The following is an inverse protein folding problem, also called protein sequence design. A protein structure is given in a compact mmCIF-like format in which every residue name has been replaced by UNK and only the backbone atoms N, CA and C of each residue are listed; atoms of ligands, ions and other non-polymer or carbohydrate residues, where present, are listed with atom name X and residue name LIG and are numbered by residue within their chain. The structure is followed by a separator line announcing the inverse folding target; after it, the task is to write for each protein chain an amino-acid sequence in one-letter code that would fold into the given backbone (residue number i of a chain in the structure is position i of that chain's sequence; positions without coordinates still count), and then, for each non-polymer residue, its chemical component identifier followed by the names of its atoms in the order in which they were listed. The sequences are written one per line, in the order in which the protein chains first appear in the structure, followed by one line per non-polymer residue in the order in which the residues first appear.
data_IF_530854680427
#
_entry.id   IF_530854680427
#
_cell.length_a   1.000
_cell.length_b   1.000
_cell.length_c   1.000
_cell.angle_alpha   90.00
_cell.angle_beta   90.00
_cell.angle_gamma   90.00
#
_symmetry.space_group_name_H-M   'P 1'
#
loop_
_entity.id
_entity.type
_entity.pdbx_description
1 polymer ?
#
# COMPACT_ATOMS: atom_id res chain seq x y z
N UNK A 1 -1.44 17.84 -16.80
CA UNK A 1 -2.05 17.28 -16.15
C UNK A 1 -1.26 16.44 -15.41
N UNK A 2 -0.55 16.46 -13.85
CA UNK A 2 -0.27 15.59 -13.42
C UNK A 2 -0.05 14.49 -13.24
N UNK A 3 1.17 13.39 -13.53
CA UNK A 3 0.75 12.32 -13.14
C UNK A 3 0.36 11.53 -12.03
N UNK A 4 -0.60 10.58 -11.49
CA UNK A 4 -1.55 10.07 -10.08
C UNK A 4 -0.84 8.85 -9.54
N UNK A 5 0.06 8.59 -10.41
CA UNK A 5 0.67 7.12 -10.50
C UNK A 5 1.99 7.14 -9.10
N UNK A 6 2.04 6.01 -8.19
CA UNK A 6 2.88 5.96 -7.03
C UNK A 6 4.46 6.38 -7.71
N UNK A 7 5.46 7.24 -7.33
CA UNK A 7 6.48 7.41 -7.37
C UNK A 7 7.88 6.48 -6.79
N UNK A 8 7.30 5.67 -5.55
CA UNK A 8 7.80 4.76 -5.32
C UNK A 8 7.11 3.37 -4.38
N UNK A 9 7.70 2.47 -4.24
CA UNK A 9 7.32 1.15 -3.71
C UNK A 9 8.20 0.36 -2.45
N UNK A 10 7.64 0.02 -1.44
CA UNK A 10 7.92 -0.39 -0.22
C UNK A 10 7.08 -1.87 -0.52
N UNK A 11 8.47 -2.91 -1.00
CA UNK A 11 7.69 -4.11 -1.11
C UNK A 11 7.85 -5.70 -0.30
N UNK A 12 8.46 -4.79 0.97
CA UNK A 12 8.80 -6.40 2.02
C UNK A 12 10.56 -6.31 1.67
N UNK A 13 10.82 -8.09 2.40
CA UNK A 13 9.85 -8.68 2.70
C UNK A 13 8.76 -9.25 4.21
N UNK A 14 8.58 -9.91 4.95
CA UNK A 14 8.15 -9.89 5.84
C UNK A 14 9.10 -10.34 6.92
N UNK A 15 8.59 -9.57 8.13
CA UNK A 15 9.48 -9.22 9.42
C UNK A 15 11.04 -8.35 8.82
N UNK A 16 10.98 -7.86 7.82
CA UNK A 16 12.64 -7.17 7.13
C UNK A 16 12.58 -5.58 7.96
N UNK A 17 11.34 -5.48 8.92
CA UNK A 17 11.58 -4.08 9.36
C UNK A 17 10.74 -2.52 8.74
N UNK A 18 10.06 -3.41 7.97
CA UNK A 18 9.07 -2.65 6.69
C UNK A 18 8.31 -1.77 7.35
N UNK A 19 7.48 -2.40 8.62
CA UNK A 19 6.77 -1.47 9.49
C UNK A 19 7.18 -0.47 9.66
N UNK A 20 8.86 -0.36 10.47
CA UNK A 20 9.18 0.96 10.77
C UNK A 20 9.66 1.75 9.83
N UNK A 21 10.22 1.13 8.46
CA UNK A 21 10.17 1.90 7.38
C UNK A 21 8.39 2.87 7.21
N UNK A 22 7.66 2.48 6.92
CA UNK A 22 6.43 2.97 6.77
C UNK A 22 6.33 4.52 7.81
N UNK A 23 6.31 3.88 9.22
CA UNK A 23 6.15 4.65 10.52
C UNK A 23 6.83 5.92 10.36
N UNK A 24 8.21 5.55 9.97
CA UNK A 24 9.34 6.99 9.48
C UNK A 24 9.23 8.04 8.13
N UNK A 25 8.48 7.22 7.37
CA UNK A 25 8.04 7.93 6.39
C UNK A 25 7.17 8.57 6.19
N UNK A 26 6.04 7.83 6.82
CA UNK A 26 4.27 8.81 7.08
C UNK A 26 4.61 10.09 7.57
N UNK A 27 5.69 10.10 8.52
CA UNK A 27 5.78 11.74 9.37
C UNK A 27 6.76 12.74 7.96
N UNK A 28 7.33 12.15 7.30
CA UNK A 28 7.96 13.39 6.20
C UNK A 28 7.01 14.44 5.45
N UNK A 29 6.75 15.58 5.63
CA UNK A 29 5.86 16.49 4.88
C UNK A 29 5.61 15.90 3.64
N UNK A 30 6.60 15.75 2.84
CA UNK A 30 6.28 15.53 1.27
C UNK A 30 6.13 14.46 0.85
N UNK A 31 6.01 12.99 1.86
CA UNK A 31 5.61 12.13 1.70
C UNK A 31 4.09 11.51 2.05
N UNK A 32 3.23 11.09 1.09
CA UNK A 32 2.40 10.30 1.39
C UNK A 32 2.27 9.00 1.40
N UNK A 33 2.30 8.41 2.51
CA UNK A 33 2.50 6.69 2.84
C UNK A 33 0.47 6.28 2.54
N UNK A 34 -0.11 5.58 1.76
CA UNK A 34 -1.18 4.74 1.31
C UNK A 34 -1.68 4.60 2.60
N UNK A 35 -3.16 5.04 3.24
CA UNK A 35 -2.95 4.50 4.60
C UNK A 35 -3.63 3.02 5.17
N UNK A 36 -3.60 2.55 4.07
CA UNK A 36 -3.84 1.12 4.19
C UNK A 36 -2.46 0.17 3.97
N UNK A 37 -1.71 0.26 5.27
CA UNK A 37 -0.70 -1.25 4.79
C UNK A 37 -0.79 -2.35 4.27
N UNK A 38 0.16 -2.58 3.54
CA UNK A 38 -0.03 -3.75 2.93
C UNK A 38 -1.50 -4.18 1.98
N UNK A 39 -1.34 -3.41 0.78
CA UNK A 39 -2.26 -3.22 -0.51
C UNK A 39 -2.58 -4.01 -1.36
N UNK A 40 -1.53 -5.62 -1.13
CA UNK A 40 -1.53 -6.47 -2.30
C UNK A 40 -1.92 -6.20 -3.47
N UNK A 41 -1.33 -4.73 -3.43
CA UNK A 41 -2.19 -5.01 -5.27
C UNK A 41 -2.02 -5.21 -6.53
N UNK A 42 -0.24 -5.43 -6.76
CA UNK A 42 0.36 -5.70 -8.04
C UNK A 42 0.12 -7.53 -7.45
N UNK A 43 -0.01 -7.96 -6.29
CA UNK A 43 0.07 -9.32 -5.96
C UNK A 43 -1.35 -9.94 -6.15
N UNK A 44 -2.69 -8.86 -6.24
CA UNK A 44 -3.94 -9.90 -6.13
C UNK A 44 -4.40 -10.89 -7.03
N UNK A 45 -3.67 -10.93 -8.01
CA UNK A 45 -3.81 -12.29 -9.22
C UNK A 45 -3.46 -13.67 -8.85
N UNK A 46 -1.80 -13.02 -7.83
CA UNK A 46 -0.63 -14.44 -7.82
C UNK A 46 -1.51 -14.97 -5.97
N UNK A 47 -1.80 -13.92 -5.02
CA UNK A 47 -1.78 -14.59 -4.03
C UNK A 47 -3.48 -14.51 -3.95
N UNK A 48 -4.36 -15.58 -3.82
CA UNK A 48 -5.64 -15.76 -3.76
C UNK A 48 -6.24 -14.79 -2.24
N UNK A 49 -7.11 -14.40 -2.38
CA UNK A 49 -7.75 -13.68 -1.70
C UNK A 49 -8.68 -13.81 -0.56
N UNK A 50 -8.15 -15.27 -0.15
CA UNK A 50 -9.35 -16.46 0.34
C UNK A 50 -8.88 -16.33 1.66
N UNK A 51 -8.13 -15.80 2.66
CA UNK A 51 -7.94 -16.12 3.81
C UNK A 51 -9.03 -15.28 4.58
N UNK A 52 -9.54 -15.73 6.17
CA UNK A 52 -10.33 -15.69 7.03
C UNK A 52 -10.01 -13.97 6.96
N UNK A 53 -10.58 -13.13 6.66
CA UNK A 53 -10.59 -11.91 6.97
C UNK A 53 -10.64 -11.06 5.70
N UNK A 54 -10.02 -11.65 4.31
CA UNK A 54 -10.14 -10.84 3.41
C UNK A 54 -11.33 -10.25 2.94
N UNK A 55 -12.59 -10.96 2.82
CA UNK A 55 -13.78 -10.50 1.89
C UNK A 55 -14.44 -9.11 2.62
N UNK A 56 -14.06 -8.98 3.78
CA UNK A 56 -14.06 -7.42 4.80
C UNK A 56 -13.15 -6.88 4.66
N UNK A 57 -11.78 -6.82 4.17
CA UNK A 57 -10.57 -6.16 4.12
C UNK A 57 -10.87 -5.89 2.60
N UNK A 58 -10.55 -6.34 1.48
CA UNK A 58 -10.72 -5.98 0.36
C UNK A 58 -11.28 -4.84 0.06
N UNK A 59 -12.68 -5.03 0.01
CA UNK A 59 -13.47 -3.64 -0.37
C UNK A 59 -12.78 -2.26 0.12
N UNK A 60 -12.17 -2.52 1.52
CA UNK A 60 -11.47 -1.08 2.00
C UNK A 60 -10.23 -0.68 1.26
N UNK A 61 -9.33 -1.54 0.85
CA UNK A 61 -7.96 -1.46 0.41
C UNK A 61 -8.49 -0.87 -0.94
N UNK A 62 -8.88 -0.98 -1.53
CA UNK A 62 -9.36 -0.68 -2.96
C UNK A 62 -9.98 1.30 -2.86
N UNK A 63 -10.82 1.09 -2.06
CA UNK A 63 -11.18 2.59 -1.75
C UNK A 63 -9.93 3.43 -1.09
N UNK A 64 -9.35 3.04 0.07
CA UNK A 64 -8.36 3.57 0.31
C UNK A 64 -6.82 3.47 -0.89
N UNK A 65 -6.72 3.16 -2.08
CA UNK A 65 -6.14 2.71 -2.79
C UNK A 65 -6.45 3.97 -4.03
N UNK A 66 -8.04 4.13 -4.14
CA UNK A 66 -8.48 5.60 -5.41
C UNK A 66 -8.45 6.79 -4.29
N UNK A 67 -8.49 6.65 -3.03
CA UNK A 67 -8.63 7.94 -2.31
C UNK A 67 -6.85 8.16 -2.28
N UNK A 68 -5.79 7.36 -2.16
CA UNK A 68 -4.25 7.59 -2.13
C UNK A 68 -4.06 8.29 -3.57
N UNK A 69 -4.51 7.69 -4.66
CA UNK A 69 -4.72 8.16 -5.53
C UNK A 69 -5.32 9.24 -6.16
N UNK A 70 -6.47 10.00 -5.88
CA UNK A 70 -7.12 11.66 -5.88
C UNK A 70 -6.25 12.53 -5.10
N UNK A 71 -6.20 12.20 -4.09
CA UNK A 71 -5.98 13.44 -3.07
C UNK A 71 -4.65 13.69 -2.94
N UNK A 72 -3.36 13.07 -3.40
CA UNK A 72 -1.83 13.47 -3.10
C UNK A 72 -1.32 12.79 -4.04
N UNK A 73 -0.04 13.65 -4.72
CA UNK A 73 1.02 13.79 -5.49
C UNK A 73 1.90 12.85 -5.67
N UNK A 74 2.41 12.60 -4.24
CA UNK A 74 3.25 11.48 -4.02
C UNK A 74 3.33 9.86 -3.00
N UNK A 75 2.40 9.37 -3.68
CA UNK A 75 2.01 8.32 -2.94
C UNK A 75 3.15 6.80 -3.11
N UNK A 76 3.01 6.41 -1.65
CA UNK A 76 3.54 5.20 -1.84
C UNK A 76 3.39 4.06 -1.43
N UNK A 77 3.08 2.97 -2.31
CA UNK A 77 2.44 1.79 -2.15
C UNK A 77 3.13 0.80 -1.42
N UNK A 78 2.52 0.08 -0.51
CA UNK A 78 3.58 -1.00 0.45
C UNK A 78 2.74 -2.67 0.13
N UNK A 79 3.87 -3.11 -0.57
CA UNK A 79 2.92 -4.37 -1.20
C UNK A 79 4.00 -6.00 -0.43
N UNK A 80 3.35 -6.61 -0.06
CA UNK A 80 4.04 -7.96 0.84
C UNK A 80 4.51 -8.70 -0.61
N UNK A 81 5.34 -8.94 -0.73
CA UNK A 81 5.82 -10.56 -1.34
C UNK A 81 6.02 -11.45 0.17
N UNK A 82 4.37 -12.52 0.12
CA UNK A 82 4.66 -13.81 0.62
C UNK A 82 5.15 -14.98 0.28
N UNK A 83 5.65 -15.53 1.03
CA UNK A 83 6.57 -16.38 0.55
C UNK A 83 5.65 -17.61 0.46
#
# INVERSE_FOLDING_TARGET
MQNSLPTFLIVGAARSGTTSIYHWLSQHPDIYMSPVKETNYFTRDLIGREGPGDREFIPFIDRAIIKSLIEKKNSIFFDYLLY
#
